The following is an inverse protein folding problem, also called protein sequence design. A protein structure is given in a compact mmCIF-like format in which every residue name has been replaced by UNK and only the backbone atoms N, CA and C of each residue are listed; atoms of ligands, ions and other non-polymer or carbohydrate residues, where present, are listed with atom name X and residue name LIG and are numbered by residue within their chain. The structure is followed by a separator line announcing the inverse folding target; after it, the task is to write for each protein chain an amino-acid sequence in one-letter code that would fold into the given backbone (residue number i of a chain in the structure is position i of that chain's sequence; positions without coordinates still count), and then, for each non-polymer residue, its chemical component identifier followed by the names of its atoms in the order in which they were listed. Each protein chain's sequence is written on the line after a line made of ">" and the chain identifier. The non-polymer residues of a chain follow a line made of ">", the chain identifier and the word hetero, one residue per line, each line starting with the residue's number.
data_IF_102109168315
#
_entry.id   IF_102109168315
#
_cell.length_a   1.000
_cell.length_b   1.000
_cell.length_c   1.000
_cell.angle_alpha   90.00
_cell.angle_beta   90.00
_cell.angle_gamma   90.00
#
_symmetry.space_group_name_H-M   'P 1'
#
loop_
_entity.id
_entity.type
_entity.pdbx_description
1 polymer ?
#
# COMPACT_ATOMS: atom_id res chain seq x y z
N UNK A 1 -4.05 -25.54 52.93
CA UNK A 1 -4.76 -24.77 52.44
C UNK A 1 -4.57 -24.62 51.01
N UNK A 2 -5.29 -25.34 50.42
CA UNK A 2 -5.55 -25.73 49.36
C UNK A 2 -6.83 -25.68 48.96
N UNK A 3 -7.76 -24.51 48.45
CA UNK A 3 -9.47 -24.85 48.20
C UNK A 3 -9.67 -23.08 48.14
N UNK A 4 -9.17 -22.37 47.59
CA UNK A 4 -9.50 -21.01 47.68
C UNK A 4 -9.41 -20.55 46.41
N UNK A 5 -8.63 -20.98 45.30
CA UNK A 5 -8.49 -20.35 44.04
C UNK A 5 -9.20 -20.67 43.04
N UNK A 6 -10.39 -21.78 42.85
CA UNK A 6 -11.14 -22.47 41.53
C UNK A 6 -11.92 -21.81 41.70
N UNK A 7 -12.80 -21.14 42.91
CA UNK A 7 -14.38 -20.84 42.34
C UNK A 7 -14.11 -19.50 41.80
N UNK A 8 -12.88 -18.78 41.80
CA UNK A 8 -13.08 -17.14 41.42
C UNK A 8 -13.20 -17.27 40.00
N UNK A 9 -11.86 -18.12 39.12
CA UNK A 9 -12.05 -18.44 38.17
C UNK A 9 -12.57 -18.97 37.28
N UNK A 10 -13.56 -19.89 37.49
CA UNK A 10 -14.97 -20.52 37.32
C UNK A 10 -16.04 -19.23 37.08
N UNK A 11 -15.86 -18.33 38.05
CA UNK A 11 -17.20 -17.06 37.68
C UNK A 11 -16.74 -16.22 36.66
N UNK A 12 -15.28 -16.09 36.45
CA UNK A 12 -14.69 -15.34 35.60
C UNK A 12 -15.24 -15.59 33.76
N UNK A 13 -15.04 -17.01 33.90
CA UNK A 13 -15.36 -17.89 32.54
C UNK A 13 -16.50 -17.74 32.28
N UNK A 14 -18.04 -17.72 32.86
CA UNK A 14 -19.19 -17.92 32.94
C UNK A 14 -19.54 -16.35 32.22
N UNK A 15 -18.77 -15.42 33.37
CA UNK A 15 -19.53 -13.64 32.60
C UNK A 15 -18.52 -13.15 31.82
N UNK A 16 -17.65 -13.61 31.14
CA UNK A 16 -17.04 -13.11 29.96
C UNK A 16 -17.60 -13.08 28.72
N UNK A 17 -17.98 -14.31 28.21
CA UNK A 17 -19.09 -14.52 26.86
C UNK A 17 -20.11 -13.44 27.24
N UNK A 18 -20.98 -13.72 28.21
CA UNK A 18 -22.37 -12.68 28.25
C UNK A 18 -21.85 -11.22 28.45
N UNK A 19 -20.67 -11.14 29.00
CA UNK A 19 -20.36 -9.80 28.52
C UNK A 19 -20.01 -9.25 27.38
N UNK A 20 -19.56 -10.33 26.53
CA UNK A 20 -19.15 -9.69 25.30
C UNK A 20 -20.31 -9.72 23.85
N UNK A 21 -21.14 -10.90 24.72
CA UNK A 21 -22.68 -11.10 24.28
C UNK A 21 -22.90 -9.52 24.23
N UNK A 22 -23.02 -8.63 25.56
CA UNK A 22 -23.80 -7.94 25.76
C UNK A 22 -23.30 -6.90 25.08
N UNK A 23 -22.01 -6.70 25.20
CA UNK A 23 -21.62 -5.47 24.57
C UNK A 23 -21.13 -5.67 23.20
N UNK A 24 -21.70 -6.87 22.37
CA UNK A 24 -21.98 -6.83 21.17
C UNK A 24 -23.22 -6.41 20.49
N UNK A 25 -24.32 -6.62 21.40
CA UNK A 25 -25.95 -6.11 21.38
C UNK A 25 -25.97 -5.11 21.34
N UNK A 26 -25.21 -4.02 21.35
CA UNK A 26 -25.18 -2.52 21.43
C UNK A 26 -24.20 -1.82 21.12
N UNK A 27 -23.01 -2.27 20.40
CA UNK A 27 -23.08 -1.35 19.26
C UNK A 27 -23.42 -0.97 18.17
N UNK A 28 -23.26 0.19 18.00
CA UNK A 28 -24.04 1.06 17.04
C UNK A 28 -23.43 1.06 15.80
N UNK A 29 -24.20 0.65 14.67
CA UNK A 29 -23.80 0.28 13.34
C UNK A 29 -24.01 1.40 12.64
N UNK A 30 -23.04 1.88 11.74
CA UNK A 30 -24.09 2.90 10.53
C UNK A 30 -24.23 1.73 9.50
N UNK A 31 -25.10 2.38 8.50
CA UNK A 31 -25.62 2.17 7.46
C UNK A 31 -25.14 2.88 6.59
N UNK A 32 -24.56 3.62 7.04
CA UNK A 32 -23.76 4.76 5.65
C UNK A 32 -22.38 3.92 4.54
N UNK A 33 -22.76 3.86 3.35
CA UNK A 33 -22.23 3.29 2.17
C UNK A 33 -21.52 4.54 1.44
N UNK A 34 -21.65 5.75 1.61
CA UNK A 34 -20.68 6.48 1.04
C UNK A 34 -19.57 6.74 1.08
N UNK A 35 -19.12 7.02 -0.18
CA UNK A 35 -17.58 7.49 0.10
C UNK A 35 -17.30 8.93 0.33
N UNK A 36 -16.86 9.53 1.00
CA UNK A 36 -16.27 10.85 0.89
C UNK A 36 -14.96 11.07 0.29
N UNK A 37 -15.23 12.72 -0.62
CA UNK A 37 -14.29 13.05 -1.15
C UNK A 37 -14.07 14.21 -0.76
N UNK A 38 -13.11 14.97 -1.35
CA UNK A 38 -12.11 16.24 -0.68
C UNK A 38 -13.32 17.33 -0.68
N UNK A 39 -13.96 17.03 -1.59
CA UNK A 39 -15.50 18.46 -1.45
C UNK A 39 -16.34 18.30 -0.36
N UNK A 40 -16.65 16.88 0.10
CA UNK A 40 -17.95 16.49 1.34
C UNK A 40 -17.12 16.78 2.35
N UNK A 41 -15.63 17.14 2.64
CA UNK A 41 -14.77 16.96 4.18
C UNK A 41 -14.75 18.59 4.17
N UNK A 42 -14.22 18.78 5.69
CA UNK A 42 -13.63 19.79 6.13
C UNK A 42 -12.22 19.56 7.17
N UNK A 43 -11.73 19.78 7.09
CA UNK A 43 -10.03 19.37 7.91
C UNK A 43 -10.29 20.10 9.32
N UNK A 44 -10.58 21.36 9.51
CA UNK A 44 -10.50 22.13 10.54
C UNK A 44 -11.77 21.14 11.37
N UNK A 45 -12.77 20.40 10.63
CA UNK A 45 -13.95 20.18 11.98
C UNK A 45 -12.88 18.47 12.42
N UNK A 46 -12.51 17.75 11.68
CA UNK A 46 -11.41 16.72 11.94
C UNK A 46 -10.52 17.17 13.04
N UNK A 47 -9.73 18.17 12.80
CA UNK A 47 -9.26 18.97 13.55
C UNK A 47 -9.59 19.35 15.42
N UNK A 48 -10.33 19.21 15.31
CA UNK A 48 -11.72 19.96 16.47
C UNK A 48 -12.27 18.49 17.53
N UNK A 49 -11.56 17.43 16.28
CA UNK A 49 -11.90 16.18 16.79
C UNK A 49 -13.81 15.71 16.67
N UNK A 50 -13.79 16.46 15.34
CA UNK A 50 -15.64 16.35 15.29
C UNK A 50 -15.40 15.41 13.75
N UNK A 51 -17.11 15.19 13.57
CA UNK A 51 -17.07 14.25 11.98
C UNK A 51 -16.49 15.38 10.89
N UNK A 52 -15.52 14.90 9.98
CA UNK A 52 -15.17 16.16 8.93
C UNK A 52 -16.35 16.11 7.80
N UNK A 53 -17.42 15.35 7.68
CA UNK A 53 -18.25 15.09 6.70
C UNK A 53 -18.73 16.80 7.18
N UNK A 54 -18.68 17.88 5.84
CA UNK A 54 -19.48 19.09 6.02
C UNK A 54 -21.41 18.92 6.37
N UNK A 55 -21.51 19.90 7.40
CA UNK A 55 -22.82 19.88 7.84
C UNK A 55 -23.15 18.61 8.97
N UNK A 56 -22.20 17.27 9.02
CA UNK A 56 -22.80 16.92 10.05
C UNK A 56 -23.05 17.37 11.51
N UNK A 57 -24.29 16.84 11.90
CA UNK A 57 -24.07 17.80 13.42
C UNK A 57 -24.26 16.64 14.46
N UNK A 58 -24.29 15.41 14.25
CA UNK A 58 -24.96 14.91 15.23
C UNK A 58 -23.55 14.11 16.28
N UNK A 59 -24.00 14.00 17.56
CA UNK A 59 -22.87 13.75 18.21
C UNK A 59 -22.09 12.55 18.10
N UNK A 60 -20.58 12.89 18.55
CA UNK A 60 -19.93 11.62 18.29
C UNK A 60 -20.44 10.36 19.41
N UNK A 61 -20.52 9.21 19.44
CA UNK A 61 -20.62 8.41 20.27
C UNK A 61 -18.72 7.83 20.49
N UNK A 62 -18.67 6.91 21.15
CA UNK A 62 -17.37 6.11 21.24
C UNK A 62 -17.47 4.68 21.33
N UNK A 63 -16.55 4.02 20.56
CA UNK A 63 -15.88 2.72 19.95
C UNK A 63 -14.95 2.42 20.18
N UNK A 64 -14.65 0.48 20.73
CA UNK A 64 -13.38 0.32 21.03
C UNK A 64 -12.28 0.39 19.81
N UNK A 65 -11.05 0.62 20.37
CA UNK A 65 -10.19 0.21 19.45
C UNK A 65 -8.61 0.37 20.09
N UNK A 66 -8.76 -1.03 19.22
CA UNK A 66 -7.47 -1.33 20.83
C UNK A 66 -7.30 -1.70 22.17
N UNK A 67 -6.75 -1.06 23.37
CA UNK A 67 -6.69 -1.06 24.30
C UNK A 67 -7.78 0.55 24.44
N UNK A 68 -8.03 1.08 23.56
CA UNK A 68 -8.75 2.67 24.23
C UNK A 68 -9.98 2.86 23.57
N UNK A 69 -10.77 3.81 23.66
CA UNK A 69 -11.93 3.88 22.82
C UNK A 69 -11.57 5.41 21.92
N UNK A 70 -11.86 5.10 20.69
CA UNK A 70 -12.12 6.58 19.36
C UNK A 70 -13.54 6.99 19.04
N UNK A 71 -13.49 8.75 18.92
CA UNK A 71 -14.60 9.23 18.67
C UNK A 71 -15.24 8.54 17.28
N UNK A 72 -16.40 8.36 17.39
CA UNK A 72 -16.78 7.47 15.86
C UNK A 72 -18.55 8.41 15.57
N UNK A 73 -18.51 8.72 14.73
CA UNK A 73 -19.70 9.58 13.48
C UNK A 73 -20.46 8.58 13.50
N UNK A 74 -21.74 7.83 14.10
CA UNK A 74 -22.61 7.01 13.70
C UNK A 74 -23.55 7.20 12.16
N UNK A 75 -23.54 8.32 12.36
CA UNK A 75 -24.29 8.75 11.08
C UNK A 75 -23.40 8.24 10.12
N UNK A 76 -22.23 8.67 9.71
CA UNK A 76 -21.29 8.87 8.62
C UNK A 76 -20.53 7.57 8.47
N UNK A 77 -19.97 6.97 9.72
CA UNK A 77 -19.98 5.27 9.82
C UNK A 77 -18.19 5.63 10.01
N UNK A 78 -17.80 6.66 10.29
CA UNK A 78 -16.29 7.15 10.26
C UNK A 78 -16.01 6.92 11.92
N UNK A 79 -14.61 6.35 12.09
CA UNK A 79 -13.81 6.90 13.39
C UNK A 79 -12.61 7.80 12.96
N UNK A 80 -12.83 8.61 14.02
CA UNK A 80 -12.14 9.82 13.81
C UNK A 80 -10.73 9.97 14.37
N UNK A 81 -9.75 9.82 13.72
CA UNK A 81 -7.78 9.73 13.69
C UNK A 81 -7.34 11.24 14.10
N UNK A 82 -6.47 11.28 14.98
CA UNK A 82 -5.69 12.52 14.79
C UNK A 82 -5.84 13.31 13.33
N UNK A 83 -5.39 12.81 12.74
CA UNK A 83 -5.22 13.26 10.96
C UNK A 83 -5.60 12.67 9.46
N UNK A 84 -7.15 11.72 9.81
CA UNK A 84 -7.52 10.75 9.03
C UNK A 84 -8.65 10.62 9.77
N UNK A 85 -9.31 9.84 9.21
CA UNK A 85 -10.68 9.12 9.41
C UNK A 85 -10.62 7.67 8.94
N UNK A 86 -11.07 6.78 9.54
CA UNK A 86 -11.27 5.28 8.70
C UNK A 86 -12.94 4.91 8.90
N UNK A 87 -13.30 4.47 7.62
CA UNK A 87 -14.87 3.79 7.15
C UNK A 87 -14.78 2.79 8.36
N UNK A 88 -16.26 2.93 8.83
CA UNK A 88 -15.97 1.66 10.05
C UNK A 88 -17.60 1.72 10.07
N UNK A 89 -18.15 0.43 9.71
CA UNK A 89 -19.44 0.20 9.50
C UNK A 89 -19.82 -0.97 10.88
N UNK A 90 -18.63 -1.38 11.69
CA UNK A 90 -19.09 -2.00 12.13
C UNK A 90 -17.96 -3.44 12.49
N UNK A 91 -17.90 -4.19 13.47
CA UNK A 91 -16.71 -5.36 13.61
C UNK A 91 -16.97 -6.65 12.94
N UNK A 92 -18.22 -6.80 12.08
CA UNK A 92 -18.54 -8.30 11.35
C UNK A 92 -17.64 -8.27 10.52
N UNK A 93 -17.51 -8.90 9.23
CA UNK A 93 -16.49 -8.96 8.16
C UNK A 93 -17.37 -8.62 6.91
N UNK A 94 -18.60 -8.74 6.69
CA UNK A 94 -19.66 -7.86 5.93
C UNK A 94 -19.39 -6.30 6.21
N UNK A 95 -19.43 -5.96 7.34
CA UNK A 95 -19.07 -4.57 7.90
C UNK A 95 -17.87 -4.05 7.33
N UNK A 96 -17.31 -4.89 7.22
CA UNK A 96 -15.73 -4.63 7.38
C UNK A 96 -15.78 -4.51 5.70
N UNK A 97 -16.26 -5.43 4.76
CA UNK A 97 -16.10 -5.47 3.27
C UNK A 97 -16.90 -4.12 3.03
N UNK A 98 -18.19 -3.69 3.52
CA UNK A 98 -19.05 -2.75 3.72
C UNK A 98 -17.97 -1.11 3.59
N UNK A 99 -17.22 -1.21 4.93
CA UNK A 99 -16.22 -0.37 5.25
C UNK A 99 -15.36 0.11 4.05
N UNK A 100 -14.53 -0.88 3.36
CA UNK A 100 -13.63 -1.25 2.51
C UNK A 100 -14.23 -0.51 1.07
N UNK A 101 -15.34 -1.46 0.71
CA UNK A 101 -15.93 -0.83 -0.68
C UNK A 101 -16.04 0.97 -0.86
N UNK A 102 -16.00 1.57 0.34
CA UNK A 102 -16.40 2.86 0.62
C UNK A 102 -14.76 3.71 0.35
N UNK A 103 -13.61 3.35 -0.17
CA UNK A 103 -12.63 3.40 -0.39
C UNK A 103 -11.99 2.68 -1.47
N UNK A 104 -12.86 1.99 -2.33
CA UNK A 104 -12.54 1.32 -3.38
C UNK A 104 -13.78 1.75 -4.26
N UNK A 105 -13.12 2.61 -5.68
CA UNK A 105 -14.18 2.91 -6.20
C UNK A 105 -14.38 2.61 -7.21
N UNK A 106 -13.36 1.78 -7.89
CA UNK A 106 -13.49 0.87 -9.07
C UNK A 106 -13.33 -0.35 -8.43
N UNK A 107 -13.51 -1.41 -9.02
CA UNK A 107 -13.23 -2.93 -9.14
C UNK A 107 -13.45 -3.70 -7.92
N UNK A 108 -14.14 -2.84 -6.54
CA UNK A 108 -14.34 -3.27 -5.46
C UNK A 108 -14.70 -5.29 -5.24
N UNK A 109 -15.35 -5.04 -6.15
CA UNK A 109 -15.79 -6.76 -5.98
C UNK A 109 -14.82 -8.12 -6.09
N UNK A 110 -14.16 -7.35 -6.90
CA UNK A 110 -13.28 -8.08 -7.57
C UNK A 110 -11.49 -8.44 -6.00
N UNK A 111 -11.73 -7.51 -5.40
CA UNK A 111 -11.07 -7.00 -4.37
C UNK A 111 -11.60 -7.96 -3.12
N UNK A 112 -12.74 -7.33 -3.08
CA UNK A 112 -13.68 -8.28 -2.14
C UNK A 112 -13.27 -10.17 -1.66
N UNK A 113 -13.70 -10.74 -3.65
CA UNK A 113 -13.40 -11.83 -3.49
C UNK A 113 -11.74 -12.65 -3.60
N UNK A 114 -11.08 -11.54 -4.22
CA UNK A 114 -9.94 -12.24 -4.52
C UNK A 114 -8.64 -11.94 -3.15
N UNK A 115 -9.06 -10.70 -2.57
CA UNK A 115 -8.06 -10.26 -1.62
C UNK A 115 -8.85 -10.72 -0.33
N UNK A 116 -9.94 -9.63 -0.05
CA UNK A 116 -10.37 -9.53 1.01
C UNK A 116 -10.80 -11.10 2.43
N UNK A 117 -11.46 -11.92 1.26
CA UNK A 117 -12.07 -13.26 1.70
C UNK A 117 -10.67 -14.36 1.83
N UNK A 118 -9.73 -14.14 0.67
CA UNK A 118 -8.38 -15.26 1.12
C UNK A 118 -7.58 -14.70 2.19
N UNK A 119 -7.61 -15.47 3.53
CA UNK A 119 -6.85 -15.41 4.62
C UNK A 119 -5.02 -14.83 4.17
N UNK A 120 -4.58 -15.12 2.80
CA UNK A 120 -3.59 -15.58 2.68
C UNK A 120 -2.73 -14.75 1.87
N UNK A 121 -2.70 -13.54 1.29
CA UNK A 121 -2.37 -12.68 -0.44
C UNK A 121 -1.83 -11.65 0.41
N UNK A 122 -2.42 -11.01 1.59
CA UNK A 122 -2.14 -9.19 1.89
C UNK A 122 -2.00 -9.28 3.56
N UNK A 123 -1.16 -8.86 4.09
CA UNK A 123 -1.11 -8.26 5.52
C UNK A 123 -1.64 -6.85 5.99
N UNK A 124 -2.59 -7.02 6.48
CA UNK A 124 -2.98 -5.42 6.57
C UNK A 124 -4.44 -5.25 5.52
N UNK A 125 -5.23 -6.15 5.42
CA UNK A 125 -6.72 -5.89 4.55
C UNK A 125 -7.92 -4.84 4.96
N UNK A 126 -7.48 -5.10 6.19
CA UNK A 126 -8.62 -4.10 7.29
C UNK A 126 -7.89 -2.02 7.01
N UNK A 127 -7.00 -2.05 6.13
CA UNK A 127 -6.24 -0.66 6.07
C UNK A 127 -6.47 -0.20 4.88
N UNK A 128 -7.68 -1.23 4.16
CA UNK A 128 -8.14 -0.02 2.76
C UNK A 128 -9.34 0.81 3.61
N UNK A 129 -9.87 0.52 4.55
CA UNK A 129 -10.72 1.68 4.66
C UNK A 129 -10.07 2.68 5.57
N UNK A 130 -9.07 3.77 5.45
CA UNK A 130 -8.18 4.14 5.86
C UNK A 130 -8.48 5.36 4.42
N UNK A 131 -9.26 6.45 5.02
CA UNK A 131 -8.67 7.53 4.07
C UNK A 131 -7.59 8.00 3.16
N UNK A 132 -6.19 8.12 4.00
CA UNK A 132 -5.56 7.88 3.53
C UNK A 132 -4.77 6.47 2.73
N UNK A 133 -5.28 5.81 2.80
CA UNK A 133 -4.43 4.52 2.63
C UNK A 133 -4.43 4.65 0.86
N UNK A 134 -2.84 4.28 0.77
CA UNK A 134 -1.92 3.84 -0.62
C UNK A 134 -2.49 3.35 -0.86
N UNK A 135 -2.67 1.92 -0.47
CA UNK A 135 -3.65 0.35 -0.82
C UNK A 135 -4.81 1.05 -1.62
N UNK A 136 -5.38 1.70 -1.19
CA UNK A 136 -6.69 2.31 -2.01
C UNK A 136 -6.37 2.63 -2.92
N UNK A 137 -5.30 3.81 -2.85
CA UNK A 137 -5.06 4.98 -4.09
C UNK A 137 -4.26 3.87 -5.25
N UNK A 138 -3.09 3.14 -5.15
CA UNK A 138 -3.06 2.86 -6.07
C UNK A 138 -3.79 1.19 -6.95
N UNK A 139 -4.71 0.59 -6.08
CA UNK A 139 -5.56 -0.40 -6.56
C UNK A 139 -6.91 0.39 -7.41
N UNK A 140 -7.33 1.53 -7.08
CA UNK A 140 -8.55 2.33 -7.56
C UNK A 140 -7.74 2.91 -8.76
N UNK A 141 -6.25 3.07 -8.96
CA UNK A 141 -5.53 4.05 -10.42
C UNK A 141 -5.76 2.57 -10.82
N UNK A 142 -4.75 1.55 -10.57
CA UNK A 142 -4.02 0.23 -11.84
C UNK A 142 -5.13 -0.43 -11.93
N UNK A 143 -5.86 -0.77 -10.98
CA UNK A 143 -6.60 -1.46 -11.74
C UNK A 143 -8.08 -0.80 -12.78
N UNK A 144 -8.14 0.31 -12.62
CA UNK A 144 -9.25 0.94 -13.70
C UNK A 144 -8.08 1.49 -14.98
N UNK A 145 -6.72 1.11 -14.67
CA UNK A 145 -5.85 1.82 -15.95
C UNK A 145 -6.16 -0.02 -16.76
N UNK A 146 -6.13 -0.54 -15.64
CA UNK A 146 -6.19 -2.26 -16.63
C UNK A 146 -7.62 -2.23 -16.94
N UNK A 147 -8.58 -2.17 -16.47
CA UNK A 147 -9.51 -1.68 -16.76
C UNK A 147 -10.30 -1.31 -18.47
N UNK A 148 -9.52 -0.43 -18.49
CA UNK A 148 -9.61 0.53 -19.92
C UNK A 148 -8.27 0.09 -20.65
N UNK A 149 -7.64 -1.01 -20.83
CA UNK A 149 -6.35 -1.27 -21.31
C UNK A 149 -5.14 -0.13 -21.49
N UNK A 150 -5.35 0.74 -20.35
CA UNK A 150 -4.53 1.87 -20.58
C UNK A 150 -2.83 1.36 -20.21
N UNK A 151 -2.71 0.27 -19.39
CA UNK A 151 -1.37 0.54 -18.54
C UNK A 151 -0.43 0.10 -19.46
N UNK A 152 -0.17 0.21 -21.18
CA UNK A 152 0.83 0.54 -22.29
C UNK A 152 1.03 2.01 -21.81
N UNK A 153 0.84 2.85 -21.68
CA UNK A 153 0.48 4.25 -21.75
C UNK A 153 1.59 4.86 -20.32
N UNK A 154 1.42 4.22 -19.32
CA UNK A 154 2.41 4.23 -18.14
C UNK A 154 3.23 3.43 -18.37
N UNK A 155 3.26 2.40 -18.94
CA UNK A 155 4.68 1.43 -19.25
C UNK A 155 5.25 1.97 -20.16
N UNK A 156 4.79 2.75 -20.96
CA UNK A 156 5.78 3.93 -22.11
C UNK A 156 6.27 4.44 -21.10
N UNK A 157 5.63 5.58 -20.00
CA UNK A 157 6.31 6.92 -19.56
C UNK A 157 7.51 6.27 -18.70
N UNK A 158 7.36 5.17 -18.31
CA UNK A 158 8.42 4.45 -17.20
C UNK A 158 9.69 3.91 -18.41
N UNK A 159 9.14 3.23 -19.15
CA UNK A 159 10.29 2.76 -20.12
C UNK A 159 11.08 3.35 -21.35
N UNK A 160 10.61 4.64 -21.68
CA UNK A 160 10.67 5.64 -22.42
C UNK A 160 10.77 5.17 -23.84
N UNK A 161 9.93 3.81 -23.98
CA UNK A 161 9.79 3.28 -25.45
C UNK A 161 8.48 2.94 -25.72
N UNK A 162 7.69 2.49 -26.72
CA UNK A 162 6.25 2.17 -27.35
C UNK A 162 6.62 0.70 -26.79
N UNK A 163 5.07 0.21 -26.37
CA UNK A 163 4.96 -0.89 -26.08
C UNK A 163 3.57 -1.59 -26.42
N UNK A 164 3.09 -2.69 -27.37
CA UNK A 164 2.14 -2.88 -27.84
C UNK A 164 1.61 -4.03 -27.46
N UNK A 165 2.54 -4.55 -26.48
CA UNK A 165 2.10 -6.26 -25.62
C UNK A 165 1.32 -5.76 -24.90
N UNK A 166 0.33 -6.84 -23.93
CA UNK A 166 -0.43 -7.21 -23.20
C UNK A 166 0.68 -6.94 -21.77
N UNK A 167 -0.12 -6.50 -20.93
CA UNK A 167 0.93 -6.20 -19.34
C UNK A 167 0.19 -6.75 -18.45
N UNK A 168 0.43 -7.43 -17.19
CA UNK A 168 -0.22 -8.08 -16.48
C UNK A 168 0.25 -7.00 -15.38
N UNK A 169 -0.86 -6.83 -14.84
CA UNK A 169 -0.82 -6.52 -13.40
C UNK A 169 -1.22 -7.17 -12.53
N UNK A 170 0.03 -6.82 -11.30
CA UNK A 170 -0.26 -7.15 -9.92
C UNK A 170 -0.03 -6.59 -8.58
N UNK A 171 -0.87 -6.54 -7.88
CA UNK A 171 -0.89 -5.81 -6.41
C UNK A 171 -0.73 -6.58 -5.52
N UNK A 172 0.18 -6.25 -4.85
CA UNK A 172 0.70 -6.95 -3.02
C UNK A 172 1.09 -8.40 -3.74
N UNK A 173 1.82 -8.61 -4.85
CA UNK A 173 2.16 -10.08 -5.03
C UNK A 173 1.08 -10.99 -6.11
N UNK A 174 -0.31 -10.46 -5.83
CA UNK A 174 -1.08 -10.94 -6.67
C UNK A 174 -1.89 -10.40 -8.03
N UNK A 175 -1.88 -10.85 -8.56
CA UNK A 175 -2.89 -10.93 -9.92
C UNK A 175 -3.64 -10.31 -10.09
N UNK A 176 -3.94 -9.28 -11.00
CA UNK A 176 -5.36 -8.27 -11.07
C UNK A 176 -6.21 -8.95 -12.25
N UNK A 177 -6.73 -9.84 -12.70
CA UNK A 177 -7.57 -10.67 -13.64
C UNK A 177 -9.07 -10.20 -13.68
N UNK A 178 -8.82 -9.08 -14.07
CA UNK A 178 -10.50 -8.54 -13.40
C UNK A 178 -11.57 -9.59 -15.00
N UNK A 179 -10.97 -9.82 -16.02
CA UNK A 179 -11.91 -10.27 -17.16
C UNK A 179 -12.20 -11.99 -16.34
N UNK A 180 -11.35 -12.86 -16.29
CA UNK A 180 -11.90 -13.84 -15.69
C UNK A 180 -11.69 -14.20 -14.29
N UNK A 181 -11.83 -13.03 -13.17
CA UNK A 181 -12.02 -12.76 -11.64
C UNK A 181 -11.29 -13.73 -11.06
N UNK A 182 -10.31 -14.38 -11.68
CA UNK A 182 -9.20 -15.30 -11.11
C UNK A 182 -7.56 -14.79 -10.23
N UNK A 183 -7.94 -15.60 -9.12
CA UNK A 183 -6.35 -14.96 -8.59
C UNK A 183 -5.63 -16.10 -8.68
N UNK A 184 -4.26 -15.87 -9.12
CA UNK A 184 -3.22 -16.09 -8.85
C UNK A 184 -2.25 -15.38 -8.37
N UNK A 185 -0.93 -16.10 -7.85
CA UNK A 185 0.54 -15.49 -7.52
C UNK A 185 1.23 -14.62 -8.45
N UNK A 186 2.35 -13.68 -8.29
CA UNK A 186 3.18 -13.66 -8.95
C UNK A 186 4.55 -14.56 -9.18
N UNK A 187 4.28 -15.45 -9.88
CA UNK A 187 5.47 -16.53 -10.08
C UNK A 187 6.83 -16.07 -9.97
N UNK A 188 7.36 -15.09 -10.57
CA UNK A 188 8.73 -14.48 -10.79
C UNK A 188 9.22 -14.52 -9.24
N UNK A 189 8.09 -13.51 -8.83
CA UNK A 189 8.23 -13.23 -6.98
C UNK A 189 8.39 -14.42 -6.03
N UNK A 190 7.91 -15.33 -6.26
CA UNK A 190 7.57 -16.54 -5.16
C UNK A 190 8.98 -17.19 -5.88
N UNK A 191 9.56 -17.57 -6.69
CA UNK A 191 10.39 -17.97 -7.03
C UNK A 191 11.63 -17.04 -6.53
N UNK A 192 11.68 -16.14 -6.68
CA UNK A 192 13.23 -14.91 -5.77
C UNK A 192 12.76 -15.02 -4.38
N UNK A 193 11.55 -15.24 -3.62
CA UNK A 193 11.31 -15.09 -2.11
C UNK A 193 12.06 -16.36 -1.95
N UNK A 194 11.40 -17.84 -2.05
CA UNK A 194 12.13 -19.13 -2.11
C UNK A 194 13.37 -18.90 -1.39
N UNK A 195 14.31 -18.07 -3.00
CA UNK A 195 15.89 -18.39 -2.83
C UNK A 195 16.08 -17.58 -1.61
N UNK A 196 15.54 -15.57 -1.38
CA UNK A 196 16.32 -14.81 -0.66
C UNK A 196 15.50 -14.70 0.30
N UNK A 197 14.69 -15.75 0.75
CA UNK A 197 13.33 -15.37 1.99
C UNK A 197 12.98 -16.29 2.97
N UNK A 198 13.81 -17.74 2.97
CA UNK A 198 13.14 -19.17 2.76
C UNK A 198 13.24 -19.26 4.27
N UNK A 199 13.85 -18.42 5.10
CA UNK A 199 13.90 -18.09 6.60
C UNK A 199 13.02 -17.13 6.95
N UNK A 200 12.40 -16.31 6.51
CA UNK A 200 11.57 -15.10 6.34
C UNK A 200 9.93 -15.60 6.50
N UNK A 201 9.75 -15.90 7.91
CA UNK A 201 7.98 -15.85 8.05
C UNK A 201 6.87 -14.86 8.69
N UNK A 202 7.61 -13.59 8.42
CA UNK A 202 7.06 -12.34 8.38
C UNK A 202 7.22 -11.09 7.35
N UNK A 203 6.25 -10.23 7.01
CA UNK A 203 6.21 -9.55 5.87
C UNK A 203 7.35 -10.10 4.80
N UNK A 204 7.15 -11.27 3.88
CA UNK A 204 8.09 -11.36 3.03
C UNK A 204 8.16 -9.85 2.02
N UNK A 205 9.10 -9.83 1.35
CA UNK A 205 9.13 -8.55 0.17
C UNK A 205 8.21 -8.51 -0.61
N UNK A 206 7.50 -7.55 -1.33
CA UNK A 206 6.42 -7.42 -1.48
C UNK A 206 6.16 -5.84 -2.39
N UNK A 207 6.65 -5.88 -3.91
CA UNK A 207 6.57 -4.43 -4.20
C UNK A 207 4.82 -3.96 -4.27
N UNK A 208 4.71 -2.77 -3.94
CA UNK A 208 3.23 -2.70 -3.84
C UNK A 208 2.46 -2.38 -5.29
N UNK A 209 3.46 -2.86 -6.21
CA UNK A 209 3.15 -2.37 -8.03
C UNK A 209 3.70 -3.65 -8.25
N UNK A 210 3.61 -4.45 -8.92
CA UNK A 210 4.33 -4.94 -10.07
C UNK A 210 3.56 -5.14 -11.94
N UNK A 211 4.26 -4.82 -12.66
CA UNK A 211 3.89 -4.60 -14.18
C UNK A 211 4.99 -5.49 -14.94
N UNK A 212 4.20 -6.71 -15.37
CA UNK A 212 4.92 -7.42 -16.28
C UNK A 212 4.81 -7.19 -17.98
N UNK A 213 5.90 -7.24 -18.60
CA UNK A 213 5.45 -7.08 -20.30
C UNK A 213 6.15 -8.39 -20.54
N UNK A 214 5.40 -9.59 -20.82
CA UNK A 214 6.04 -11.13 -20.96
C UNK A 214 7.23 -10.68 -21.58
N UNK A 215 8.14 -11.63 -21.34
CA UNK A 215 9.64 -11.54 -22.03
C UNK A 215 10.30 -10.30 -22.59
N UNK A 216 10.11 -9.44 -21.87
CA UNK A 216 10.40 -8.16 -22.13
C UNK A 216 10.88 -7.03 -21.00
N UNK A 217 9.96 -6.93 -19.97
CA UNK A 217 10.58 -6.01 -19.10
C UNK A 217 9.69 -6.31 -17.53
N UNK A 218 10.20 -6.43 -16.74
CA UNK A 218 8.98 -5.82 -15.35
C UNK A 218 9.42 -4.76 -14.74
N UNK A 219 8.63 -4.02 -14.13
CA UNK A 219 8.77 -2.61 -13.17
C UNK A 219 7.86 -3.15 -12.04
N UNK A 220 8.99 -3.08 -10.80
CA UNK A 220 8.69 -3.04 -9.80
C UNK A 220 7.97 -1.43 -9.00
N UNK A 221 7.32 -1.60 -8.51
CA UNK A 221 7.00 0.28 -7.38
C UNK A 221 7.02 -0.09 -5.97
N UNK A 222 7.36 0.57 -5.76
CA UNK A 222 7.32 1.10 -4.12
C UNK A 222 6.49 2.16 -4.29
N UNK A 223 5.33 2.41 -3.52
CA UNK A 223 4.51 3.51 -3.98
C UNK A 223 4.10 4.17 -2.47
N UNK A 224 4.58 5.19 -2.54
CA UNK A 224 4.11 6.24 -1.44
C UNK A 224 3.22 7.33 -1.21
N UNK A 225 1.92 7.28 -1.05
CA UNK A 225 1.03 8.30 -0.59
C UNK A 225 0.97 9.35 0.24
N UNK A 226 1.00 9.13 1.75
CA UNK A 226 0.89 10.16 2.63
C UNK A 226 2.08 9.82 3.75
N UNK A 227 3.18 8.81 3.55
CA UNK A 227 4.01 8.40 3.56
C UNK A 227 5.23 8.35 3.32
N UNK A 228 6.44 8.48 4.15
CA UNK A 228 8.09 8.34 3.59
C UNK A 228 8.37 7.25 3.12
N UNK A 229 9.26 7.14 2.59
CA UNK A 229 10.37 6.15 2.16
C UNK A 229 11.03 5.43 3.54
N UNK A 230 10.82 4.44 4.12
CA UNK A 230 11.38 3.73 5.75
C UNK A 230 13.21 3.66 4.75
N UNK A 231 14.06 4.01 5.54
CA UNK A 231 15.73 4.08 6.05
C UNK A 231 16.20 2.80 6.79
N UNK A 232 16.90 2.32 6.46
CA UNK A 232 17.32 0.89 7.27
C UNK A 232 18.28 1.52 8.55
N UNK A 233 17.41 1.20 9.62
CA UNK A 233 18.23 1.55 11.01
C UNK A 233 18.75 0.14 11.51
N UNK A 234 19.82 0.92 12.53
CA UNK A 234 20.09 -0.35 13.36
C UNK A 234 19.36 -0.27 14.36
N UNK A 235 18.28 -1.63 14.12
CA UNK A 235 17.21 -1.84 15.05
C UNK A 235 17.25 -3.14 15.06
N UNK A 236 17.35 -4.01 16.46
CA UNK A 236 17.08 -5.22 16.66
C UNK A 236 15.95 -6.06 15.88
N UNK A 237 15.46 -6.83 15.16
CA UNK A 237 14.91 -7.84 14.40
C UNK A 237 14.51 -8.93 15.05
N UNK A 238 12.89 -9.30 15.33
CA UNK A 238 12.55 -10.11 16.05
C UNK A 238 12.58 -11.44 15.21
N UNK A 239 12.78 -12.50 15.71
CA UNK A 239 13.40 -14.20 14.97
C UNK A 239 12.08 -14.21 13.75
N UNK A 240 12.56 -14.32 12.30
CA UNK A 240 11.40 -14.66 11.55
C UNK A 240 11.19 -13.40 10.69
N UNK A 241 11.70 -12.13 11.33
CA UNK A 241 11.41 -10.83 10.27
C UNK A 241 12.46 -10.59 9.46
N UNK A 242 12.22 -9.60 8.38
CA UNK A 242 13.42 -9.14 7.33
C UNK A 242 15.00 -8.19 8.32
N UNK A 243 15.86 -8.56 7.79
CA UNK A 243 16.87 -7.27 8.55
C UNK A 243 16.76 -5.93 8.15
N UNK A 244 17.06 -5.26 9.14
CA UNK A 244 16.58 -3.67 8.64
C UNK A 244 17.95 -2.79 9.12
N UNK A 245 19.29 -3.64 9.29
CA UNK A 245 20.38 -3.22 9.08
C UNK A 245 20.62 -2.97 7.41
N UNK A 246 21.99 -1.68 7.08
CA UNK A 246 22.19 -2.32 5.50
C UNK A 246 23.06 -3.30 5.71
N UNK A 247 24.01 -3.64 6.05
CA UNK A 247 25.09 -4.65 5.94
C UNK A 247 24.89 -5.67 5.83
N UNK A 248 23.08 -6.36 7.45
CA UNK A 248 22.40 -7.28 6.95
C UNK A 248 21.47 -7.42 5.86
N UNK A 249 21.22 -6.86 5.07
CA UNK A 249 20.26 -6.50 4.06
C UNK A 249 21.43 -6.52 3.01
N UNK A 250 22.50 -5.83 2.55
CA UNK A 250 23.47 -6.50 1.87
C UNK A 250 23.73 -7.82 1.83
N UNK A 251 24.05 -8.77 2.59
CA UNK A 251 24.64 -9.96 2.99
C UNK A 251 23.91 -11.09 2.29
N UNK A 252 22.38 -10.37 2.96
CA UNK A 252 21.25 -11.14 2.65
C UNK A 252 21.03 -11.12 0.82
N UNK A 253 20.55 -10.32 0.64
CA UNK A 253 20.08 -9.75 -0.89
C UNK A 253 21.31 -9.53 -1.95
N UNK A 254 22.08 -9.32 -1.43
CA UNK A 254 23.54 -9.15 -2.95
C UNK A 254 24.31 -10.59 -2.57
N UNK A 255 24.83 -10.45 -1.04
CA UNK A 255 26.23 -11.79 -1.33
C UNK A 255 25.69 -13.28 -1.31
N UNK A 256 24.32 -13.06 -0.40
CA UNK A 256 24.14 -14.97 -0.61
C UNK A 256 23.21 -15.11 -1.54
N UNK A 257 22.94 -13.98 -2.58
CA UNK A 257 22.17 -13.89 -3.74
C UNK A 257 23.06 -14.32 -4.82
N UNK A 258 22.10 -15.58 -5.18
CA UNK A 258 22.84 -17.10 -6.20
C UNK A 258 22.10 -16.86 -7.57
N UNK A 259 21.19 -15.93 -7.80
CA UNK A 259 20.19 -15.58 -8.93
C UNK A 259 20.86 -14.17 -9.93
N UNK A 260 21.45 -12.98 -9.22
CA UNK A 260 22.51 -12.28 -10.00
C UNK A 260 23.91 -12.28 -9.35
N UNK A 261 23.95 -11.95 -10.09
CA UNK A 261 25.45 -10.63 -9.89
C UNK A 261 25.57 -9.95 -9.62
N UNK A 262 25.40 -9.51 -7.88
CA UNK A 262 24.93 -8.50 -7.28
C UNK A 262 25.96 -7.14 -7.90
N UNK A 263 27.49 -7.85 -7.70
CA UNK A 263 28.41 -6.79 -8.38
C UNK A 263 28.57 -6.28 -9.51
N UNK A 264 27.68 -6.64 -10.47
CA UNK A 264 27.33 -6.29 -11.86
C UNK A 264 26.63 -4.71 -11.96
N UNK A 265 25.76 -5.06 -10.71
CA UNK A 265 24.30 -4.16 -10.76
C UNK A 265 25.00 -2.83 -9.69
N UNK A 266 25.39 -3.39 -8.19
CA UNK A 266 25.15 -2.53 -7.23
C UNK A 266 27.06 -1.74 -7.01
N UNK A 267 26.83 -0.95 -6.47
CA UNK A 267 28.25 -0.07 -6.06
C UNK A 267 28.28 -0.34 -4.17
N UNK A 268 28.14 -1.11 -3.69
CA UNK A 268 28.46 -0.84 -2.08
C UNK A 268 29.27 -1.04 -1.38
N UNK A 269 30.62 -0.79 -1.59
CA UNK A 269 31.36 -0.08 -0.87
C UNK A 269 30.82 1.34 -0.69
N UNK A 270 30.77 2.15 -1.58
CA UNK A 270 29.82 3.66 -0.82
C UNK A 270 29.09 3.59 -0.02
N UNK A 271 29.43 4.12 1.23
CA UNK A 271 28.92 5.10 2.66
C UNK A 271 28.16 5.72 2.21
N UNK A 272 26.57 5.60 1.97
CA UNK A 272 26.06 6.44 1.71
C UNK A 272 25.04 6.82 3.07
N UNK A 273 24.87 7.75 3.36
CA UNK A 273 24.36 8.52 4.36
C UNK A 273 22.86 7.81 4.79
N UNK A 274 21.78 7.83 3.61
CA UNK A 274 20.85 6.65 3.64
C UNK A 274 20.86 5.79 3.04
N UNK A 275 20.03 4.87 3.46
CA UNK A 275 19.75 3.66 2.87
C UNK A 275 18.57 3.22 2.51
N UNK A 276 17.87 3.06 1.93
CA UNK A 276 16.57 2.89 2.07
C UNK A 276 15.94 1.54 1.35
N UNK A 277 15.95 0.86 2.70
CA UNK A 277 15.44 -0.91 2.80
C UNK A 277 14.48 -1.25 1.55
N UNK A 278 13.17 -0.65 1.47
CA UNK A 278 12.12 -0.78 0.89
C UNK A 278 13.17 -0.96 -0.56
N UNK A 279 13.45 0.33 -1.16
CA UNK A 279 13.81 0.37 -2.31
C UNK A 279 14.91 -0.28 -2.97
N UNK A 280 16.00 -0.43 -1.69
CA UNK A 280 17.03 -1.24 -2.20
C UNK A 280 16.41 -2.87 -2.75
N UNK A 281 15.41 -3.34 -1.70
CA UNK A 281 14.73 -4.79 -1.52
C UNK A 281 13.87 -5.33 -3.33
N UNK A 282 13.34 -3.89 -3.87
CA UNK A 282 12.54 -3.69 -5.62
C UNK A 282 14.04 -3.71 -6.08
N UNK A 283 14.76 -3.36 -6.12
CA UNK A 283 15.97 -3.85 -6.98
C UNK A 283 16.14 -4.76 -7.04
N UNK A 284 16.50 -5.45 -6.53
CA UNK A 284 17.10 -7.20 -6.20
C UNK A 284 16.49 -7.30 -6.69
N UNK A 285 14.93 -7.48 -6.44
CA UNK A 285 13.93 -7.94 -6.83
C UNK A 285 13.57 -8.27 -8.30
N UNK A 286 13.49 -6.66 -8.64
CA UNK A 286 13.34 -6.71 -10.17
C UNK A 286 14.23 -7.49 -10.93
N UNK A 287 15.80 -6.77 -10.61
CA UNK A 287 16.67 -7.49 -11.44
C UNK A 287 16.71 -8.82 -10.85
N UNK A 288 16.36 -9.69 -10.04
CA UNK A 288 16.56 -11.03 -9.70
C UNK A 288 15.24 -11.91 -10.34
N UNK A 289 13.52 -11.32 -10.50
CA UNK A 289 12.59 -11.49 -11.16
C UNK A 289 13.30 -11.09 -12.82
N UNK A 290 14.12 -10.54 -13.25
CA UNK A 290 13.99 -10.30 -14.63
C UNK A 290 15.24 -11.36 -14.91
N UNK A 291 16.05 -11.63 -14.44
CA UNK A 291 16.93 -12.98 -14.48
C UNK A 291 16.48 -14.01 -14.88
N UNK A 292 15.31 -14.84 -14.32
CA UNK A 292 14.80 -15.68 -14.01
C UNK A 292 13.91 -16.25 -14.94
N UNK A 293 13.54 -14.78 -15.75
CA UNK A 293 12.56 -14.83 -16.56
C UNK A 293 13.36 -14.10 -17.86
N UNK A 294 14.17 -15.27 -18.18
CA UNK A 294 14.95 -15.21 -19.43
C UNK A 294 15.57 -13.66 -19.85
N UNK A 295 16.63 -13.47 -18.49
CA UNK A 295 17.34 -12.14 -18.70
C UNK A 295 16.56 -10.93 -19.12
N UNK A 296 15.56 -10.60 -18.86
CA UNK A 296 14.66 -9.41 -20.09
C UNK A 296 15.18 -8.28 -19.52
N UNK A 297 14.42 -6.89 -19.53
CA UNK A 297 15.06 -5.68 -18.99
C UNK A 297 13.88 -5.80 -17.61
N UNK A 298 14.99 -4.88 -16.85
CA UNK A 298 14.18 -4.10 -15.62
C UNK A 298 13.84 -2.88 -15.18
N UNK A 299 13.16 -2.26 -14.24
CA UNK A 299 12.88 -1.10 -13.55
C UNK A 299 12.61 -1.09 -12.12
N UNK A 300 12.25 -0.69 -11.52
CA UNK A 300 12.16 0.42 -10.38
C UNK A 300 11.50 1.53 -9.84
N UNK A 301 10.26 1.48 -9.18
CA UNK A 301 9.85 3.13 -9.84
C UNK A 301 9.43 3.43 -8.19
N UNK A 302 9.96 4.51 -7.63
CA UNK A 302 9.80 4.71 -6.52
C UNK A 302 8.32 6.25 -7.16
N UNK A 303 7.38 5.64 -6.83
CA UNK A 303 5.89 6.36 -6.99
C UNK A 303 5.37 7.30 -5.63
N UNK A 304 5.51 8.41 -5.92
CA UNK A 304 5.20 10.06 -4.77
C UNK A 304 4.13 10.69 -5.22
N UNK A 305 3.73 11.13 -4.04
CA UNK A 305 2.60 12.49 -4.08
C UNK A 305 3.84 13.83 -4.19
N UNK A 306 3.47 14.17 -5.51
CA UNK A 306 4.22 15.42 -5.14
C UNK A 306 3.53 16.27 -4.25
N UNK A 307 2.39 16.57 -4.16
CA UNK A 307 1.66 17.49 -3.40
C UNK A 307 2.20 17.56 -1.37
N UNK A 308 2.63 15.71 -1.26
CA UNK A 308 3.31 15.62 -0.21
C UNK A 308 5.22 16.17 0.01
N UNK A 309 5.40 15.97 -1.11
CA UNK A 309 6.70 16.58 -1.22
C UNK A 309 7.11 17.81 -0.87
N UNK A 310 5.82 19.15 -1.75
CA UNK A 310 5.93 20.39 -1.89
C UNK A 310 5.70 20.76 -0.05
N UNK A 311 4.86 20.18 0.09
CA UNK A 311 4.81 20.06 1.99
C UNK A 311 5.34 20.07 2.97
N UNK A 312 6.49 19.39 2.43
CA UNK A 312 8.36 18.53 3.33
C UNK A 312 8.92 19.54 2.49
N UNK A 313 9.09 20.64 1.56
CA UNK A 313 10.09 21.20 1.00
C UNK A 313 11.35 21.67 2.08
N UNK A 314 10.61 21.78 2.87
CA UNK A 314 12.05 22.38 4.19
C UNK A 314 13.37 21.09 4.20
N UNK A 315 12.60 20.07 3.94
CA UNK A 315 13.25 19.01 4.36
C UNK A 315 13.32 18.21 2.49
N UNK A 316 15.17 18.30 2.39
CA UNK A 316 15.67 17.60 0.92
C UNK A 316 15.51 16.10 0.96
N UNK A 317 14.34 16.11 0.52
CA UNK A 317 13.46 14.48 0.27
C UNK A 317 13.31 13.79 -0.82
N UNK A 318 13.51 14.35 -2.19
CA UNK A 318 13.39 14.15 -3.17
C UNK A 318 14.59 13.65 -4.66
N UNK A 319 15.75 15.03 -4.57
CA UNK A 319 16.64 14.80 -5.17
C UNK A 319 17.67 13.81 -3.99
N UNK A 320 17.45 14.00 -2.87
CA UNK A 320 18.10 12.86 -2.19
C UNK A 320 17.88 11.32 -2.34
N UNK A 321 16.88 11.13 -2.42
CA UNK A 321 16.34 9.71 -3.00
C UNK A 321 16.81 9.54 -4.20
N UNK A 322 16.52 9.82 -5.07
CA UNK A 322 17.41 9.47 -6.80
C UNK A 322 18.66 9.11 -6.46
N UNK A 323 19.47 10.28 -5.83
CA UNK A 323 20.87 10.59 -5.47
C UNK A 323 21.34 9.21 -4.47
N UNK A 324 20.88 9.16 -3.29
CA UNK A 324 20.98 8.19 -2.67
C UNK A 324 20.80 6.75 -3.34
N UNK A 325 20.17 6.48 -4.28
CA UNK A 325 19.84 5.38 -4.85
C UNK A 325 20.71 4.51 -5.91
N UNK A 326 21.13 5.95 -6.48
CA UNK A 326 21.97 6.02 -7.51
C UNK A 326 23.59 5.74 -7.16
N UNK A 327 23.88 6.17 -5.82
CA UNK A 327 25.12 6.47 -5.44
C UNK A 327 25.61 4.68 -4.80
N UNK A 328 24.25 3.96 -4.84
CA UNK A 328 24.80 2.63 -4.96
C UNK A 328 24.45 1.42 -5.89
N UNK A 329 24.35 2.30 -7.10
CA UNK A 329 23.67 1.53 -8.04
C UNK A 329 25.11 2.48 -9.24
N UNK A 330 25.13 0.99 -9.79
CA UNK A 330 26.40 1.12 -11.02
C UNK A 330 25.67 2.30 -12.32
N UNK A 331 26.94 2.73 -13.02
CA UNK A 331 26.26 4.22 -13.51
C UNK A 331 25.38 3.40 -14.88
N UNK A 332 25.94 2.29 -15.64
CA UNK A 332 25.12 1.45 -16.68
C UNK A 332 23.81 1.17 -16.03
N UNK A 333 23.33 1.08 -14.55
CA UNK A 333 22.34 0.58 -13.63
C UNK A 333 21.37 1.51 -13.46
N UNK A 334 21.78 2.92 -13.39
CA UNK A 334 20.74 4.14 -12.99
C UNK A 334 19.85 4.45 -13.88
N UNK A 335 19.96 4.32 -14.84
CA UNK A 335 18.43 4.16 -15.73
C UNK A 335 17.59 3.30 -15.29
N UNK A 336 17.84 2.21 -14.52
CA UNK A 336 16.54 1.45 -14.13
C UNK A 336 16.11 1.98 -12.73
N UNK A 337 16.46 3.18 -12.28
CA UNK A 337 15.76 3.76 -11.26
C UNK A 337 14.82 4.41 -11.43
N UNK A 338 13.82 5.09 -11.18
CA UNK A 338 12.65 6.07 -11.38
C UNK A 338 12.33 6.89 -10.47
N UNK A 339 12.20 8.24 -10.69
CA UNK A 339 10.98 8.80 -9.48
C UNK A 339 9.94 8.92 -10.47
N UNK A 340 8.75 8.49 -9.78
CA UNK A 340 7.16 9.45 -10.90
C UNK A 340 6.49 9.86 -9.61
N UNK A 341 5.84 10.66 -10.05
CA UNK A 341 4.29 11.05 -9.09
C UNK A 341 3.18 10.99 -9.48
N UNK A 342 2.14 10.63 -8.88
CA UNK A 342 0.79 10.74 -9.08
C UNK A 342 0.27 11.24 -9.99
N UNK A 343 0.90 12.48 -10.23
CA UNK A 343 0.41 13.74 -10.34
C UNK A 343 0.95 13.49 -12.38
N UNK A 344 2.15 13.11 -12.42
CA UNK A 344 2.66 13.16 -13.27
C UNK A 344 1.66 11.54 -14.01
N UNK A 345 1.40 10.61 -13.27
CA UNK A 345 0.52 10.20 -14.39
C UNK A 345 -0.58 10.17 -14.75
N UNK A 346 -1.20 11.09 -13.16
CA UNK A 346 -2.70 11.84 -13.80
C UNK A 346 -2.08 12.98 -15.30
N UNK A 347 -1.50 13.57 -15.29
CA UNK A 347 -0.92 14.65 -16.55
C UNK A 347 -0.97 13.68 -17.99
N UNK A 348 0.24 12.99 -17.65
CA UNK A 348 0.38 12.05 -18.66
C UNK A 348 -0.38 11.28 -19.32
N UNK A 349 -0.92 10.09 -18.54
CA UNK A 349 -2.23 9.40 -18.99
C UNK A 349 -3.52 9.35 -18.58
N UNK A 350 -3.78 9.76 -17.53
CA UNK A 350 -5.15 10.12 -17.28
C UNK A 350 -6.03 11.44 -17.40
N UNK A 351 -5.77 12.71 -17.67
CA UNK A 351 -6.35 13.98 -17.79
C UNK A 351 -6.85 14.09 -19.25
N UNK A 352 -5.98 13.25 -20.64
CA UNK A 352 -6.22 13.74 -21.71
C UNK A 352 -7.11 12.59 -22.54
N UNK A 353 -7.74 11.44 -21.44
CA UNK A 353 -7.85 10.40 -22.22
C UNK A 353 -9.70 10.34 -21.95
N UNK A 354 -10.46 10.81 -22.52
CA UNK A 354 -11.69 10.82 -22.06
C UNK A 354 -12.54 8.96 -21.38
N UNK A 355 -11.99 8.10 -21.73
CA UNK A 355 -12.56 7.22 -21.20
C UNK A 355 -11.46 6.79 -19.93
N UNK A 356 -10.65 7.68 -19.64
CA UNK A 356 -10.67 8.01 -18.39
C UNK A 356 -11.32 9.06 -17.41
N UNK A 357 -12.23 9.63 -17.74
CA UNK A 357 -12.82 10.52 -16.84
C UNK A 357 -13.49 10.35 -15.66
N UNK A 358 -13.65 9.45 -15.46
CA UNK A 358 -14.07 8.56 -13.79
C UNK A 358 -12.50 8.51 -12.87
N UNK A 359 -11.30 7.90 -13.46
CA UNK A 359 -10.44 7.98 -12.72
C UNK A 359 -9.88 9.26 -12.52
N UNK A 360 -9.87 10.57 -13.80
CA UNK A 360 -9.51 11.73 -13.43
C UNK A 360 -10.56 12.38 -12.29
N UNK A 361 -11.59 11.90 -12.47
CA UNK A 361 -12.43 12.62 -11.40
C UNK A 361 -12.54 12.02 -10.02
N UNK A 362 -11.75 10.87 -10.04
CA UNK A 362 -11.15 9.96 -8.43
C UNK A 362 -10.03 10.80 -8.37
N UNK A 363 -9.26 11.09 -8.70
CA UNK A 363 -7.67 11.75 -8.38
C UNK A 363 -7.84 13.03 -8.42
N UNK A 364 -8.47 13.84 -9.04
CA UNK A 364 -9.03 15.52 -8.88
C UNK A 364 -9.82 15.61 -7.08
N UNK A 365 -10.55 14.56 -6.92
CA UNK A 365 -11.28 14.65 -5.68
C UNK A 365 -10.73 13.11 -4.65
N UNK A 366 -10.00 12.66 -4.64
CA UNK A 366 -9.09 12.12 -3.25
C UNK A 366 -9.15 13.08 -2.37
N UNK A 367 -8.95 12.38 -1.28
CA UNK A 367 -8.69 13.10 0.06
C UNK A 367 -7.78 12.47 0.66
N UNK A 368 -6.08 13.31 1.40
CA UNK A 368 -5.77 12.98 2.28
C UNK A 368 -5.36 13.86 3.13
N UNK A 369 -5.51 13.26 4.81
CA UNK A 369 -6.40 14.17 5.78
C UNK A 369 -6.79 15.11 5.56
N UNK A 370 -8.38 14.71 4.79
CA UNK A 370 -9.50 15.49 4.84
C UNK A 370 -9.22 17.18 3.73
N UNK A 371 -7.84 16.85 3.00
CA UNK A 371 -7.17 17.85 2.36
C UNK A 371 -7.44 17.40 0.73
N UNK A 372 -6.87 18.29 -0.42
CA UNK A 372 -6.48 17.53 -1.87
C UNK A 372 -5.12 16.67 -1.28
N UNK A 373 -5.58 15.58 -2.00
CA UNK A 373 -4.52 14.16 -2.17
C UNK A 373 -3.22 14.51 -3.33
N UNK A 374 -4.00 15.20 -4.29
CA UNK A 374 -3.16 15.42 -5.35
C UNK A 374 -2.71 16.83 -5.79
N UNK A 375 -1.76 17.57 -6.18
CA UNK A 375 -1.30 18.66 -6.88
C UNK A 375 -2.04 18.75 -8.42
N UNK A 376 -3.07 18.42 -8.37
CA UNK A 376 -3.92 18.84 -9.68
C UNK A 376 -4.00 19.64 -10.28
N UNK A 377 -3.14 20.59 -11.08
CA UNK A 377 -3.93 21.75 -11.71
C UNK A 377 -4.37 21.78 -13.48
#
# INVERSE_FOLDING_TARGET
>A
MESGIDETFQRYEKKLPKLIEKISKTMINSKCTTSFFKHDLQKARLQKGLCPVKACSPPLSKIPFHKYNIPFCPEHGIRIHKNTFVYYNGSSKEEQILATRRNLMFHSDYYIDNFFKKKSSKAESERLCYENSEDAVSYNIFTELLAKDKLNKLVELIADRHINEDIELYLWGGKIDLKNNKFSLCEPLLKVREHLESGIKYYKTEPDIILIVPKKLIICFEAKFGSKNPIAEDKEVKPGEKPKKREELIERYCVSNKIIDADEIFNLDKNTSVFYEQLFRNLVFASSMAELEDKIDWKVVNLRSQYVLDLNEDKQDTASVVENVHSYLKPEHRKRFKHLTWEEIYRKVVKKDPELSSLAWYMENKSLSCGKAFNIL
#
